data_IF_646362540362
#
_entry.id   IF_646362540362
#
_cell.length_a   1.000
_cell.length_b   1.000
_cell.length_c   1.000
_cell.angle_alpha   90.00
_cell.angle_beta   90.00
_cell.angle_gamma   90.00
#
_symmetry.space_group_name_H-M   'P 1'
#
loop_
_entity.id
_entity.type
_entity.pdbx_description
1 polymer ?
#
# COMPACT_ATOMS: atom_id res chain seq x y z
N UNK A 1 25.17 -10.46 13.98
CA UNK A 1 24.16 -11.61 14.12
C UNK A 1 23.88 -10.58 12.14
N UNK A 2 24.04 -10.96 10.72
CA UNK A 2 23.59 -10.21 9.84
C UNK A 2 22.08 -10.46 9.81
N UNK A 3 21.44 -9.46 9.75
CA UNK A 3 19.77 -9.79 9.09
C UNK A 3 20.27 -10.13 7.15
N UNK A 4 20.27 -10.83 6.20
CA UNK A 4 20.03 -10.66 5.23
C UNK A 4 18.57 -10.31 5.19
N UNK A 5 18.09 -8.93 4.92
CA UNK A 5 17.12 -9.15 3.96
C UNK A 5 17.21 -9.56 2.48
N UNK A 6 16.76 -10.28 2.08
CA UNK A 6 16.20 -10.73 0.55
C UNK A 6 15.20 -9.34 -0.04
N UNK A 7 16.17 -8.89 -0.53
CA UNK A 7 15.51 -7.39 -1.30
C UNK A 7 14.55 -7.76 -2.39
N UNK A 8 14.27 -9.32 -2.76
CA UNK A 8 13.55 -9.48 -3.77
C UNK A 8 12.26 -9.84 -2.83
N UNK A 9 12.28 -10.68 -1.94
CA UNK A 9 11.34 -10.97 -0.92
C UNK A 9 10.61 -9.23 -0.29
N UNK A 10 10.90 -8.60 0.24
CA UNK A 10 10.66 -7.16 -0.29
C UNK A 10 9.88 -6.84 -1.33
N UNK A 11 10.41 -6.68 -2.10
CA UNK A 11 9.87 -6.50 -4.00
C UNK A 11 8.44 -6.78 -4.09
N UNK A 12 8.16 -8.18 -3.97
CA UNK A 12 7.52 -9.30 -3.65
C UNK A 12 6.46 -8.87 -3.06
N UNK A 13 6.73 -8.56 -2.10
CA UNK A 13 5.24 -8.42 -0.83
C UNK A 13 4.75 -6.78 -0.97
N UNK A 14 6.21 -5.77 -1.66
CA UNK A 14 5.54 -5.01 -1.90
C UNK A 14 4.50 -4.80 -3.31
N UNK A 15 4.74 -5.07 -3.94
CA UNK A 15 3.65 -5.73 -5.09
C UNK A 15 2.97 -6.50 -4.97
N UNK A 16 2.34 -7.26 -4.06
CA UNK A 16 1.32 -8.35 -3.85
C UNK A 16 0.66 -6.76 -2.44
N UNK A 17 0.96 -6.26 -1.62
CA UNK A 17 0.38 -5.25 -1.15
C UNK A 17 -0.30 -3.74 -1.61
N UNK A 18 0.30 -3.67 -3.41
CA UNK A 18 -0.06 -2.92 -4.12
C UNK A 18 -1.41 -3.54 -4.74
N UNK A 19 -1.43 -4.63 -5.16
CA UNK A 19 -2.41 -5.57 -5.54
C UNK A 19 -3.26 -5.57 -4.70
N UNK A 20 -3.46 -5.97 -3.58
CA UNK A 20 -4.19 -5.94 -2.60
C UNK A 20 -5.11 -4.53 -2.33
N UNK A 21 -4.15 -3.40 -2.05
CA UNK A 21 -4.85 -2.30 -2.13
C UNK A 21 -5.94 -1.76 -2.94
N UNK A 22 -5.45 -2.27 -4.17
CA UNK A 22 -6.27 -1.85 -5.52
C UNK A 22 -7.51 -2.52 -5.60
N UNK A 23 -7.88 -4.08 -4.96
CA UNK A 23 -8.73 -5.29 -4.65
C UNK A 23 -9.58 -4.16 -3.73
N UNK A 24 -8.67 -3.66 -2.49
CA UNK A 24 -9.62 -2.76 -1.55
C UNK A 24 -10.25 -1.65 -2.38
N UNK A 25 -9.65 -0.80 -3.22
CA UNK A 25 -10.65 0.22 -3.77
C UNK A 25 -11.69 -0.17 -4.73
N UNK A 26 -11.75 -1.12 -5.40
CA UNK A 26 -12.60 -1.48 -6.13
C UNK A 26 -13.84 -2.19 -5.43
N UNK A 27 -14.05 -3.06 -4.26
CA UNK A 27 -14.75 -3.21 -3.44
C UNK A 27 -15.20 -2.30 -2.97
N UNK A 28 -14.71 -0.73 -2.51
CA UNK A 28 -15.51 0.61 -1.85
C UNK A 28 -15.97 1.01 -2.86
N UNK A 29 -15.42 1.24 -4.36
CA UNK A 29 -16.10 2.09 -5.28
C UNK A 29 -17.08 0.90 -5.62
N UNK A 30 -17.70 -0.29 -5.74
CA UNK A 30 -18.68 -0.89 -5.93
C UNK A 30 -19.91 -1.05 -4.75
N UNK A 31 -19.16 -0.81 -3.78
CA UNK A 31 -20.54 -0.56 -2.04
C UNK A 31 -20.94 0.91 -2.19
N UNK A 32 -19.85 1.73 -2.64
CA UNK A 32 -20.45 3.09 -2.53
C UNK A 32 -21.36 3.27 -4.13
N UNK A 33 -21.49 2.91 -5.33
CA UNK A 33 -22.31 2.34 -5.74
C UNK A 33 -23.88 1.91 -5.74
N UNK A 34 -23.91 0.59 -4.91
CA UNK A 34 -24.59 -0.06 -4.34
C UNK A 34 -25.28 0.78 -3.43
N UNK A 35 -24.67 1.29 -2.33
CA UNK A 35 -25.33 2.12 -0.90
C UNK A 35 -25.99 3.25 -2.11
N UNK A 36 -25.62 4.09 -2.97
CA UNK A 36 -26.07 5.15 -3.84
C UNK A 36 -27.96 4.55 -4.89
N UNK A 37 -27.84 3.12 -5.06
CA UNK A 37 -29.13 3.14 -5.20
C UNK A 37 -29.55 2.61 -4.76
N UNK A 38 -29.37 2.26 -3.03
CA UNK A 38 -30.30 1.76 -1.90
C UNK A 38 -30.59 2.99 -1.54
N UNK A 39 -30.11 4.39 -1.44
CA UNK A 39 -30.30 5.16 -0.59
C UNK A 39 -31.71 6.02 -0.39
N UNK A 40 -32.58 5.25 -1.54
CA UNK A 40 -34.05 5.63 -1.05
C UNK A 40 -34.81 5.20 -0.08
N UNK A 41 -33.98 3.65 0.21
CA UNK A 41 -34.43 2.91 1.20
C UNK A 41 -34.35 2.68 2.74
N UNK A 42 -33.30 3.23 2.32
CA UNK A 42 -31.87 3.78 3.98
C UNK A 42 -32.81 4.75 4.84
N UNK A 43 -32.87 4.77 5.82
CA UNK A 43 -33.25 5.81 6.92
C UNK A 43 -32.07 6.48 7.90
N UNK A 44 -31.80 7.57 8.27
CA UNK A 44 -30.78 8.31 8.69
C UNK A 44 -29.84 7.47 9.15
N UNK A 45 -30.23 6.84 10.07
CA UNK A 45 -29.01 6.16 10.60
C UNK A 45 -28.06 5.06 9.96
N UNK A 46 -28.86 4.14 9.01
CA UNK A 46 -28.33 3.49 8.00
C UNK A 46 -27.44 4.46 6.90
N UNK A 47 -27.53 5.31 6.84
CA UNK A 47 -27.01 6.55 5.61
C UNK A 47 -25.82 6.47 6.46
N UNK A 48 -25.56 7.10 7.91
CA UNK A 48 -24.87 7.72 8.83
C UNK A 48 -24.00 6.36 8.82
N UNK A 49 -24.13 5.41 9.43
CA UNK A 49 -23.13 4.50 10.03
C UNK A 49 -22.21 4.09 8.27
N UNK A 50 -23.11 4.00 6.78
CA UNK A 50 -22.49 4.06 5.72
C UNK A 50 -21.23 4.79 5.44
N UNK A 51 -21.79 6.79 5.70
CA UNK A 51 -20.93 7.43 5.47
C UNK A 51 -19.45 7.12 6.58
N UNK A 52 -19.84 7.09 7.99
CA UNK A 52 -18.62 6.44 8.48
C UNK A 52 -17.98 5.16 8.42
N UNK A 53 -18.62 4.41 7.99
CA UNK A 53 -17.41 3.34 6.93
C UNK A 53 -16.77 3.49 6.32
N UNK A 54 -17.57 4.49 4.87
CA UNK A 54 -16.73 5.05 3.88
C UNK A 54 -15.19 5.41 4.28
N UNK A 55 -15.93 7.05 5.10
CA UNK A 55 -14.70 7.46 5.90
C UNK A 55 -13.60 6.66 6.37
N UNK A 56 -13.40 5.70 6.99
CA UNK A 56 -12.69 4.91 8.06
C UNK A 56 -12.21 4.21 6.95
N UNK A 57 -12.67 3.35 5.70
CA UNK A 57 -12.06 2.59 4.78
C UNK A 57 -11.03 3.29 3.95
N UNK A 58 -11.73 4.55 3.47
CA UNK A 58 -11.24 5.81 2.62
C UNK A 58 -9.81 5.56 3.48
N UNK A 59 -9.59 6.54 4.78
CA UNK A 59 -8.48 6.57 5.04
C UNK A 59 -7.49 5.47 5.12
N UNK A 60 -8.36 4.27 5.54
CA UNK A 60 -7.22 3.07 5.91
C UNK A 60 -6.55 2.96 4.63
N UNK A 61 -7.25 3.04 3.67
CA UNK A 61 -6.72 3.12 1.72
C UNK A 61 -5.29 3.88 1.22
N UNK A 62 -5.66 4.94 2.31
CA UNK A 62 -4.61 6.39 2.01
C UNK A 62 -3.38 6.24 2.84
N UNK A 63 -4.04 5.56 3.92
CA UNK A 63 -2.46 4.97 5.04
C UNK A 63 -1.99 2.94 4.62
N UNK A 64 -2.36 2.91 3.94
CA UNK A 64 -1.89 1.81 2.87
C UNK A 64 -0.87 2.07 1.83
N UNK A 65 -1.45 2.93 1.31
CA UNK A 65 -0.40 3.36 0.11
C UNK A 65 0.33 4.08 0.35
N UNK A 66 0.53 5.00 1.35
CA UNK A 66 1.86 5.94 2.27
C UNK A 66 2.61 5.22 2.69
N UNK A 67 2.52 3.87 3.32
CA UNK A 67 3.22 2.73 3.54
C UNK A 67 3.62 2.28 2.78
N UNK A 68 2.86 1.57 1.60
CA UNK A 68 3.32 1.25 0.40
C UNK A 68 4.66 2.10 -0.72
N UNK A 69 4.45 3.79 -0.57
CA UNK A 69 5.36 4.46 -0.77
C UNK A 69 6.41 4.52 -0.40
N UNK A 70 6.46 4.55 1.20
CA UNK A 70 7.40 4.61 1.79
C UNK A 70 8.48 3.37 1.86
N UNK A 71 7.55 2.47 2.00
CA UNK A 71 8.38 0.92 1.75
C UNK A 71 8.97 1.16 0.25
N UNK A 72 8.63 1.16 -0.90
CA UNK A 72 9.00 1.88 -2.05
C UNK A 72 9.93 2.25 -2.03
N UNK A 73 10.31 3.78 -1.43
CA UNK A 73 11.58 4.60 -1.46
C UNK A 73 12.66 4.38 -0.42
N UNK A 74 12.21 2.91 0.25
CA UNK A 74 13.60 2.62 1.34
C UNK A 74 14.15 1.26 0.94
N UNK A 75 13.55 0.61 -0.13
CA UNK A 75 13.97 -0.30 -0.72
C UNK A 75 14.68 0.24 -2.40
N UNK A 76 14.33 1.45 -2.76
CA UNK A 76 15.08 1.78 -3.84
C UNK A 76 16.51 2.78 -3.42
N UNK A 77 16.31 2.95 -2.12
CA UNK A 77 17.25 3.69 -1.20
C UNK A 77 18.52 2.48 -1.33
N UNK A 78 17.99 1.50 -1.00
CA UNK A 78 18.60 0.51 -0.11
C UNK A 78 19.59 -0.48 -1.26
N UNK A 79 19.04 -0.53 -2.46
CA UNK A 79 19.75 -1.08 -3.84
C UNK A 79 20.44 0.10 -4.39
N UNK A 80 20.18 0.93 -4.03
CA UNK A 80 21.51 2.31 -4.98
C UNK A 80 22.43 2.10 -3.79
N UNK A 81 22.06 2.07 -2.80
CA UNK A 81 23.86 1.48 -1.54
C UNK A 81 24.13 0.77 -1.60
N UNK A 82 23.67 -0.14 -2.07
CA UNK A 82 23.86 -1.84 -2.81
C UNK A 82 24.85 -1.87 -3.74
N UNK A 83 24.55 -0.92 -4.50
CA UNK A 83 25.31 -0.71 -5.88
C UNK A 83 26.99 0.10 -5.66
N UNK A 84 26.46 0.76 -4.99
CA UNK A 84 27.88 2.20 -4.55
C UNK A 84 28.98 0.99 -3.89
N UNK A 85 28.51 0.69 -2.67
CA UNK A 85 29.11 -0.53 -2.01
C UNK A 85 29.70 -1.42 -2.54
N UNK A 86 29.09 -1.85 -3.29
CA UNK A 86 29.91 -2.79 -4.45
C UNK A 86 31.06 -2.43 -5.25
N UNK A 87 30.21 -1.43 -6.25
CA UNK A 87 31.64 -0.77 -7.01
C UNK A 87 32.56 -0.04 -6.23
N UNK A 88 32.34 0.78 -5.10
CA UNK A 88 33.34 1.37 -3.98
C UNK A 88 34.50 -0.24 -3.86
N UNK A 89 33.67 -1.38 -3.21
CA UNK A 89 34.76 -2.46 -3.14
C UNK A 89 35.58 -3.05 -4.14
N UNK A 90 34.97 -3.08 -5.42
CA UNK A 90 35.61 -3.26 -6.62
C UNK A 90 36.64 -2.30 -6.90
N UNK A 91 36.94 -1.16 -6.83
CA UNK A 91 37.53 0.24 -6.47
C UNK A 91 38.53 0.29 -5.82
N UNK A 92 38.52 -0.57 -5.14
CA UNK A 92 39.34 -0.52 -3.79
C UNK A 92 40.57 -1.68 -3.78
N UNK A 93 39.85 -2.85 -4.33
CA UNK A 93 41.12 -3.44 -4.39
C UNK A 93 41.86 -3.61 -5.63
N UNK A 94 41.79 -3.05 -6.65
CA UNK A 94 42.45 -2.59 -8.07
C UNK A 94 43.48 -1.24 -7.55
#
# INVERSE_FOLDING_TARGET
MQIRVRHDDVAALVAEMAVVGRRIAIVLENLDRESKLLQSDWTGEARDAYRVAHAQWTAAQHAMNDVLRELTRRLASTNQHSIDASTSAVNVWE
#
